data_IF_739890874409
#
_entry.id   IF_739890874409
#
_cell.length_a   1.000
_cell.length_b   1.000
_cell.length_c   1.000
_cell.angle_alpha   90.00
_cell.angle_beta   90.00
_cell.angle_gamma   90.00
#
_symmetry.space_group_name_H-M   'P 1'
#
loop_
_entity.id
_entity.type
_entity.pdbx_description
1 polymer ?
#
# COMPACT_ATOMS: atom_id res chain seq x y z
N UNK A 1 -0.03 13.30 19.36
CA UNK A 1 -1.11 12.30 18.41
C UNK A 1 -0.84 11.77 17.10
N UNK A 2 -0.28 13.23 15.94
CA UNK A 2 -0.50 12.86 14.88
C UNK A 2 0.69 12.18 14.75
N UNK A 3 2.42 12.45 15.34
CA UNK A 3 3.36 11.15 14.73
C UNK A 3 2.76 9.61 15.57
N UNK A 4 1.90 9.19 15.92
CA UNK A 4 1.58 8.11 16.27
C UNK A 4 0.70 7.42 15.04
N UNK A 5 -0.24 8.50 14.77
CA UNK A 5 -0.82 7.63 13.16
C UNK A 5 0.13 7.56 12.26
N UNK A 6 1.16 8.57 11.94
CA UNK A 6 1.73 8.59 10.68
C UNK A 6 2.85 7.15 10.48
N UNK A 7 3.36 6.84 12.23
CA UNK A 7 4.08 5.71 12.48
C UNK A 7 2.96 4.03 12.48
N UNK A 8 1.99 4.15 12.54
CA UNK A 8 0.46 3.05 12.58
C UNK A 8 0.60 2.85 10.78
N UNK A 9 0.53 4.06 10.22
CA UNK A 9 0.41 3.66 8.31
C UNK A 9 1.51 2.81 7.90
N UNK A 10 2.96 3.46 8.72
CA UNK A 10 3.78 2.69 7.84
C UNK A 10 4.31 1.48 8.43
N UNK A 11 3.70 0.79 9.72
CA UNK A 11 3.44 -0.47 10.29
C UNK A 11 2.47 -1.27 9.52
N UNK A 12 1.21 -0.69 8.57
CA UNK A 12 0.27 -1.12 7.74
C UNK A 12 0.94 -1.41 6.37
N UNK A 13 1.40 -0.33 6.41
CA UNK A 13 2.41 -0.55 4.72
C UNK A 13 3.47 -1.63 4.73
N UNK A 14 3.96 -1.88 5.71
CA UNK A 14 4.89 -3.00 6.10
C UNK A 14 4.13 -4.45 6.40
N UNK A 15 3.06 -4.28 6.61
CA UNK A 15 1.95 -5.71 6.72
C UNK A 15 1.57 -5.86 5.46
N UNK A 16 0.90 -5.29 4.89
CA UNK A 16 1.05 -4.96 3.51
C UNK A 16 2.45 -5.63 2.95
N UNK A 17 3.38 -5.28 2.79
CA UNK A 17 4.48 -5.67 1.62
C UNK A 17 4.78 -7.40 1.97
N UNK A 18 4.83 -7.28 3.27
CA UNK A 18 5.06 -8.86 3.96
C UNK A 18 4.00 -9.94 3.13
N UNK A 19 2.82 -9.36 3.47
CA UNK A 19 1.11 -10.21 2.77
C UNK A 19 1.76 -10.15 1.38
N UNK A 20 2.03 -9.23 0.26
CA UNK A 20 2.47 -9.30 -0.89
C UNK A 20 3.27 -10.27 -1.50
N UNK A 21 4.80 -10.62 -0.90
CA UNK A 21 5.42 -10.97 -0.70
C UNK A 21 5.58 -12.77 -0.05
N UNK A 22 4.34 -12.67 0.59
CA UNK A 22 4.29 -14.10 0.93
C UNK A 22 2.90 -14.72 -0.17
N UNK A 23 1.95 -13.85 -0.69
CA UNK A 23 1.05 -13.77 -1.66
C UNK A 23 2.16 -14.76 -3.21
N UNK A 24 2.95 -14.07 -3.41
CA UNK A 24 3.94 -14.45 -4.44
C UNK A 24 4.63 -15.64 -4.55
N UNK A 25 4.72 -15.95 -2.93
CA UNK A 25 5.00 -17.52 -3.40
C UNK A 25 6.94 -17.72 -3.33
N UNK A 26 7.37 -16.46 -3.59
CA UNK A 26 8.94 -16.38 -3.79
C UNK A 26 9.69 -16.54 -2.94
N UNK A 27 9.03 -16.27 -1.74
CA UNK A 27 10.20 -16.21 -0.27
C UNK A 27 9.57 -16.98 0.91
N UNK A 28 8.33 -16.99 0.94
CA UNK A 28 7.20 -17.86 1.56
C UNK A 28 6.04 -17.83 0.95
N UNK A 29 5.22 -18.86 1.16
CA UNK A 29 3.57 -18.91 1.03
C UNK A 29 2.68 -18.82 1.17
N UNK A 30 1.71 -17.86 1.54
CA UNK A 30 0.40 -17.96 2.43
C UNK A 30 -0.85 -18.68 2.16
N UNK A 31 -1.44 -19.30 3.01
CA UNK A 31 -2.38 -20.07 2.70
C UNK A 31 -3.28 -19.08 2.14
N UNK A 32 -4.09 -19.66 0.79
CA UNK A 32 -4.77 -19.19 -0.13
C UNK A 32 -6.14 -19.16 -0.02
N UNK A 33 -6.66 -17.73 0.97
CA UNK A 33 -7.80 -16.90 1.40
C UNK A 33 -7.61 -15.86 0.80
N UNK A 34 -8.26 -15.75 -0.85
CA UNK A 34 -8.57 -14.63 -1.25
C UNK A 34 -9.33 -13.44 -0.78
N UNK A 35 -10.66 -14.00 -0.20
CA UNK A 35 -11.86 -13.21 0.69
C UNK A 35 -10.73 -12.36 1.96
N UNK A 36 -10.06 -13.05 2.45
CA UNK A 36 -9.48 -12.84 4.08
C UNK A 36 -8.30 -11.49 3.33
N UNK A 37 -7.20 -11.63 2.15
CA UNK A 37 -6.63 -10.68 1.62
C UNK A 37 -7.69 -9.71 0.39
N UNK A 38 -8.49 -9.99 0.17
CA UNK A 38 -9.43 -8.93 -0.56
C UNK A 38 -9.76 -7.94 0.77
N UNK A 39 -10.13 -8.69 1.75
CA UNK A 39 -11.01 -7.45 3.13
C UNK A 39 -9.81 -6.78 3.64
N UNK A 40 -8.83 -7.46 3.85
CA UNK A 40 -7.48 -6.69 4.40
C UNK A 40 -7.27 -5.56 3.50
N UNK A 41 -6.51 -5.19 2.08
CA UNK A 41 -6.55 -4.34 1.04
C UNK A 41 -7.52 -3.61 1.33
N UNK A 42 -8.64 -4.19 1.08
CA UNK A 42 -10.01 -2.97 1.04
C UNK A 42 -10.10 -2.11 2.14
N UNK A 43 -9.53 -2.60 3.62
CA UNK A 43 -9.58 -2.12 4.71
C UNK A 43 -8.15 -0.63 4.47
N UNK A 44 -7.21 -1.38 4.07
CA UNK A 44 -6.08 -0.64 3.70
C UNK A 44 -6.45 0.38 2.75
N UNK A 45 -7.45 0.26 1.56
CA UNK A 45 -7.46 1.44 0.97
C UNK A 45 -8.72 2.80 1.58
N UNK A 46 -9.55 2.17 2.52
CA UNK A 46 -10.27 3.10 3.24
C UNK A 46 -9.66 3.71 4.23
N UNK A 47 -8.22 3.33 4.67
CA UNK A 47 -7.14 4.05 5.53
C UNK A 47 -6.52 4.76 4.49
N UNK A 48 -5.74 4.19 3.43
CA UNK A 48 -5.45 5.59 2.92
C UNK A 48 -5.98 6.25 2.30
N UNK A 49 -7.22 6.25 1.99
CA UNK A 49 -8.06 7.25 1.93
C UNK A 49 -7.87 8.71 2.91
N UNK A 50 -8.13 8.17 4.01
CA UNK A 50 -8.45 8.71 5.20
C UNK A 50 -7.18 9.74 5.48
N UNK A 51 -5.87 9.24 5.42
CA UNK A 51 -4.46 9.59 5.17
C UNK A 51 -4.69 10.57 3.89
N UNK A 52 -5.14 10.06 2.93
CA UNK A 52 -4.93 11.70 1.77
C UNK A 52 -5.64 12.46 2.50
N UNK A 53 -6.54 12.79 2.92
CA UNK A 53 -7.33 13.64 3.59
C UNK A 53 -7.06 14.28 4.76
N UNK A 54 -5.94 13.82 5.76
CA UNK A 54 -5.25 14.52 6.58
C UNK A 54 -4.13 15.23 6.14
N UNK A 55 -3.55 14.98 4.99
CA UNK A 55 -2.31 15.53 4.13
C UNK A 55 -2.86 16.72 3.66
N UNK A 56 -4.02 16.62 3.33
CA UNK A 56 -4.47 18.04 2.74
C UNK A 56 -4.69 19.14 3.49
N UNK A 57 -5.27 18.82 5.15
CA UNK A 57 -5.62 19.54 6.03
C UNK A 57 -4.70 19.97 6.50
N UNK A 58 -2.89 19.49 6.69
CA UNK A 58 -2.29 20.03 7.31
C UNK A 58 -0.84 20.69 6.12
N UNK A 59 -1.56 21.52 5.77
CA UNK A 59 -0.28 22.40 4.46
C UNK A 59 0.89 23.77 4.73
N UNK A 60 0.65 23.43 6.60
CA UNK A 60 1.68 24.55 6.85
C UNK A 60 2.90 23.59 7.39
N UNK A 61 4.00 23.85 6.50
CA UNK A 61 5.57 23.78 6.55
C UNK A 61 6.72 23.08 5.43
N UNK A 62 6.24 22.15 4.44
CA UNK A 62 7.07 21.70 3.72
C UNK A 62 6.30 20.85 2.73
N UNK A 63 6.17 21.97 1.47
CA UNK A 63 5.69 21.52 0.18
C UNK A 63 5.91 20.94 -0.49
N UNK A 64 7.36 20.17 -0.28
CA UNK A 64 8.22 19.17 -1.27
C UNK A 64 7.67 17.75 -0.53
N UNK A 65 7.67 17.36 1.17
CA UNK A 65 7.17 16.30 1.57
C UNK A 65 6.02 15.88 1.36
N UNK A 66 4.97 17.04 1.03
CA UNK A 66 3.41 16.75 1.16
C UNK A 66 3.49 16.23 -0.07
N UNK A 67 4.04 16.57 -1.65
CA UNK A 67 3.93 16.45 -2.64
C UNK A 67 4.91 14.84 -2.62
N UNK A 68 5.59 14.13 -2.02
CA UNK A 68 5.90 12.78 -1.94
C UNK A 68 4.91 12.14 -1.40
N UNK A 69 4.49 12.35 -0.14
CA UNK A 69 3.84 11.60 0.69
C UNK A 69 2.04 11.45 -0.43
N UNK A 70 1.64 12.62 -0.60
CA UNK A 70 0.84 12.70 -1.41
C UNK A 70 1.03 11.62 -3.10
N UNK A 71 1.84 11.44 -3.63
CA UNK A 71 1.99 10.63 -4.85
C UNK A 71 2.35 9.09 -4.04
N UNK A 72 3.23 8.75 -2.82
CA UNK A 72 3.22 7.82 -1.99
C UNK A 72 1.80 7.46 -1.93
N UNK A 73 0.60 7.85 -1.28
CA UNK A 73 -0.42 7.43 -0.89
C UNK A 73 -1.51 7.29 -1.97
N UNK A 74 -1.20 7.87 -3.38
CA UNK A 74 -2.21 7.46 -4.47
C UNK A 74 -1.49 6.59 -4.98
N UNK A 75 0.14 6.11 -5.30
CA UNK A 75 0.29 4.90 -5.79
C UNK A 75 -0.23 3.55 -4.60
N UNK A 76 0.06 3.68 -3.40
CA UNK A 76 -0.75 3.07 -2.38
C UNK A 76 -2.18 2.52 -2.80
N UNK A 77 -2.96 3.25 -2.90
CA UNK A 77 -4.29 3.46 -3.26
C UNK A 77 -4.76 3.07 -4.17
N UNK A 78 -3.69 2.98 -5.24
CA UNK A 78 -4.23 1.82 -6.62
C UNK A 78 -3.62 0.94 -6.33
N UNK A 79 -2.56 0.41 -5.84
CA UNK A 79 -2.42 -1.13 -6.43
C UNK A 79 -3.35 -1.35 -5.05
N UNK A 80 -3.67 -1.10 -3.91
CA UNK A 80 -4.89 -1.38 -2.78
C UNK A 80 -6.12 -1.46 -3.60
N UNK A 81 -6.64 -1.16 -4.35
CA UNK A 81 -8.05 -1.21 -4.83
C UNK A 81 -7.79 -1.96 -6.10
N UNK A 82 -6.98 -2.22 -6.67
CA UNK A 82 -6.31 -3.13 -7.72
C UNK A 82 -6.33 -4.44 -7.17
N UNK A 83 -5.38 -4.71 -5.82
CA UNK A 83 -5.65 -6.02 -5.42
C UNK A 83 -6.82 -6.67 -4.96
N UNK A 84 -7.65 -5.43 -3.93
CA UNK A 84 -8.77 -5.61 -3.54
C UNK A 84 -9.46 -6.50 -4.84
N UNK A 85 -9.86 -5.83 -5.97
CA UNK A 85 -10.26 -6.43 -6.96
C UNK A 85 -9.56 -7.35 -7.66
N UNK A 86 -8.48 -7.78 -7.62
CA UNK A 86 -7.97 -9.04 -8.30
C UNK A 86 -8.51 -10.13 -7.06
N UNK A 87 -8.76 -9.96 -5.69
CA UNK A 87 -8.81 -10.55 -4.86
C UNK A 87 -10.42 -11.40 -4.68
N UNK A 88 -11.22 -10.17 -5.02
CA UNK A 88 -12.77 -10.26 -4.81
C UNK A 88 -13.73 -10.65 -7.05
N UNK A 89 -12.11 -11.03 -7.32
CA UNK A 89 -12.56 -11.26 -8.87
C UNK A 89 -13.51 -9.72 -9.40
N UNK A 90 -13.22 -8.53 -9.02
CA UNK A 90 -14.53 -7.33 -9.53
C UNK A 90 -13.19 -6.70 -10.80
N UNK A 91 -13.90 -6.96 -11.84
CA UNK A 91 -13.43 -6.69 -12.97
C UNK A 91 -13.64 -4.99 -13.31
N UNK A 92 -12.69 -4.67 -13.06
CA UNK A 92 -12.69 -3.19 -13.01
C UNK A 92 -11.23 -2.84 -13.97
N UNK A 93 -12.43 -2.46 -15.49
CA UNK A 93 -11.91 -2.44 -16.69
C UNK A 93 -10.21 -1.42 -16.67
N UNK A 94 -10.15 -0.72 -16.48
CA UNK A 94 -8.81 0.59 -16.49
C UNK A 94 -7.97 -0.33 -15.61
N UNK A 95 -8.10 -0.48 -14.42
CA UNK A 95 -7.12 -1.34 -13.46
C UNK A 95 -7.05 -2.66 -13.89
N UNK A 96 -7.88 -3.17 -14.44
CA UNK A 96 -7.43 -5.14 -14.72
C UNK A 96 -6.81 -4.58 -15.99
N UNK A 97 -6.94 -4.34 -16.92
CA UNK A 97 -6.12 -4.01 -18.10
C UNK A 97 -4.74 -3.66 -17.81
N UNK A 98 -4.43 -2.53 -16.97
CA UNK A 98 -3.14 -2.25 -16.81
C UNK A 98 -2.57 -3.02 -15.63
N UNK A 99 -2.94 -3.23 -14.98
CA UNK A 99 -1.95 -3.79 -13.36
C UNK A 99 -2.22 -5.36 -13.23
N UNK A 100 -2.78 -6.26 -14.30
CA UNK A 100 -3.13 -7.69 -14.06
C UNK A 100 -1.66 -8.34 -14.35
N UNK A 101 -1.13 -8.21 -15.71
CA UNK A 101 0.14 -8.59 -15.79
C UNK A 101 0.98 -8.38 -14.71
N UNK A 102 1.59 -7.15 -13.93
CA UNK A 102 2.33 -7.04 -12.59
C UNK A 102 1.47 -7.97 -11.73
N UNK A 103 -0.10 -7.75 -11.23
CA UNK A 103 0.12 -9.06 -10.38
C UNK A 103 -0.05 -10.26 -10.62
N UNK A 104 -0.27 -10.65 -11.46
CA UNK A 104 -0.10 -12.46 -12.03
C UNK A 104 1.23 -12.96 -12.10
N UNK A 105 2.36 -11.63 -12.43
CA UNK A 105 3.93 -12.08 -12.18
C UNK A 105 4.31 -12.13 -11.03
N UNK A 106 4.73 -13.55 -10.28
CA UNK A 106 5.31 -13.50 -8.79
C UNK A 106 6.59 -12.17 -8.46
N UNK A 107 7.17 -12.57 -9.55
CA UNK A 107 8.13 -11.29 -9.48
C UNK A 107 8.17 -10.11 -9.59
N UNK A 108 6.87 -9.52 -10.17
CA UNK A 108 6.29 -8.03 -9.98
C UNK A 108 5.78 -8.02 -8.57
N UNK A 109 4.89 -8.98 -8.13
CA UNK A 109 4.41 -9.03 -6.93
C UNK A 109 5.06 -8.96 -5.84
N UNK A 110 5.95 -9.53 -5.94
CA UNK A 110 7.43 -9.79 -4.13
C UNK A 110 7.80 -8.39 -4.20
N UNK A 111 8.03 -8.04 -5.96
CA UNK A 111 8.69 -6.59 -6.12
C UNK A 111 7.84 -5.28 -5.81
N UNK A 112 6.53 -5.49 -6.06
CA UNK A 112 5.23 -4.17 -5.48
C UNK A 112 5.88 -5.05 -4.06
N UNK A 113 5.72 -6.09 -2.96
CA UNK A 113 5.80 -6.13 -1.74
C UNK A 113 6.91 -5.54 -0.80
N UNK A 114 7.96 -5.58 -1.93
CA UNK A 114 9.43 -5.17 -1.20
C UNK A 114 9.48 -3.58 -1.74
N UNK A 115 8.53 -2.55 -2.57
CA UNK A 115 8.21 -1.30 -2.34
C UNK A 115 7.67 -0.60 -1.03
N UNK A 116 6.68 -1.15 -0.87
CA UNK A 116 6.10 -1.23 0.39
C UNK A 116 6.90 -0.93 1.34
N UNK A 117 7.67 -2.14 2.11
CA UNK A 117 7.81 -2.28 3.01
C UNK A 117 9.33 -1.25 3.04
N UNK A 118 10.10 -1.11 1.51
CA UNK A 118 11.22 0.12 1.82
C UNK A 118 10.48 1.80 1.92
N UNK A 119 9.40 2.08 1.43
CA UNK A 119 8.92 3.15 1.39
C UNK A 119 8.56 3.42 2.70
N UNK A 120 7.66 2.38 3.56
CA UNK A 120 7.48 2.36 4.76
C UNK A 120 8.31 2.35 6.03
N UNK A 121 9.65 1.84 5.47
CA UNK A 121 10.80 2.61 6.23
C UNK A 121 11.34 3.76 6.53
N UNK A 122 11.49 4.02 4.93
CA UNK A 122 12.16 5.40 4.39
C UNK A 122 10.83 6.53 5.48
N UNK A 123 9.78 6.19 5.57
CA UNK A 123 9.07 7.36 5.85
C UNK A 123 9.19 6.95 7.62
N UNK A 124 9.09 5.82 8.36
CA UNK A 124 9.45 5.67 9.49
C UNK A 124 11.07 6.56 10.06
N UNK A 125 11.87 6.22 9.21
CA UNK A 125 13.39 7.01 9.43
C UNK A 125 13.36 8.78 9.59
N UNK A 126 12.62 8.81 8.46
CA UNK A 126 12.04 10.37 8.40
C UNK A 126 11.26 11.34 9.44
N UNK A 127 10.32 9.99 9.92
CA UNK A 127 9.33 10.85 11.03
C UNK A 127 10.36 10.48 12.31
N UNK A 128 11.40 9.77 12.93
CA UNK A 128 12.15 9.96 13.84
C UNK A 128 13.26 10.71 14.12
N UNK A 129 13.74 11.44 12.49
CA UNK A 129 14.47 12.09 12.46
C UNK A 129 13.75 14.13 13.04
N UNK A 130 12.54 14.21 12.94
CA UNK A 130 11.58 15.41 13.10
C UNK A 130 11.51 15.55 14.35
#
# INVERSE_FOLDING_TARGET
MKILFEYEDCIYGIIIGVILIGLSGTFFTLPDYPMIWGALFGIAAILTILDVRHTFSDLSGHSVLIILALLNNIIDLILEIALTAKMFNLDIPYLSEQLNPYLNDPTMLAGIGTFFIVTSCLWIYEFHKR
#
